data_IF_557268861751
#
_entry.id   IF_557268861751
#
_cell.length_a   1.000
_cell.length_b   1.000
_cell.length_c   1.000
_cell.angle_alpha   90.00
_cell.angle_beta   90.00
_cell.angle_gamma   90.00
#
_symmetry.space_group_name_H-M   'P 1'
#
loop_
_entity.id
_entity.type
_entity.pdbx_description
1 polymer ?
#
# COMPACT_ATOMS: atom_id res chain seq x y z
N UNK A 1 -29.30 -14.26 -25.66
CA UNK A 1 -28.34 -13.41 -26.10
C UNK A 1 -27.04 -13.55 -25.65
N UNK A 2 -26.20 -13.49 -26.29
CA UNK A 2 -24.72 -13.45 -26.06
C UNK A 2 -24.25 -12.38 -24.75
N UNK A 3 -24.05 -12.59 -23.76
CA UNK A 3 -23.39 -11.55 -22.51
C UNK A 3 -22.55 -10.57 -22.98
N UNK A 4 -22.43 -9.56 -22.17
CA UNK A 4 -21.29 -8.83 -21.85
C UNK A 4 -20.08 -9.43 -22.46
N UNK A 5 -19.03 -9.19 -22.83
CA UNK A 5 -17.96 -9.84 -22.87
C UNK A 5 -17.09 -8.50 -23.06
N UNK A 6 -16.06 -8.04 -21.74
CA UNK A 6 -14.93 -6.85 -21.99
C UNK A 6 -13.95 -7.69 -22.88
N UNK A 7 -13.00 -7.14 -24.21
CA UNK A 7 -11.95 -7.15 -24.64
C UNK A 7 -10.81 -7.11 -24.30
N UNK A 8 -10.78 -6.56 -23.35
CA UNK A 8 -9.35 -5.81 -22.30
C UNK A 8 -9.80 -6.59 -20.57
N UNK A 9 -10.43 -7.80 -20.39
CA UNK A 9 -10.92 -8.52 -19.06
C UNK A 9 -9.20 -8.92 -18.27
N UNK A 10 -8.42 -9.39 -18.98
CA UNK A 10 -7.27 -9.76 -18.76
C UNK A 10 -6.38 -9.25 -18.45
N UNK A 11 -6.09 -7.72 -19.05
CA UNK A 11 -5.47 -5.97 -18.62
C UNK A 11 -5.93 -5.97 -17.76
N UNK A 12 -7.45 -5.99 -17.13
CA UNK A 12 -7.73 -5.56 -16.13
C UNK A 12 -7.40 -6.48 -14.55
N UNK A 13 -7.21 -7.64 -15.01
CA UNK A 13 -7.50 -8.95 -13.75
C UNK A 13 -5.48 -8.44 -13.81
N UNK A 14 -4.77 -8.63 -14.38
CA UNK A 14 -3.30 -7.98 -14.79
C UNK A 14 -2.96 -7.01 -13.50
N UNK A 15 -3.75 -5.58 -13.74
CA UNK A 15 -4.20 -4.51 -13.64
C UNK A 15 -4.24 -4.72 -11.77
N UNK A 16 -5.42 -5.33 -11.58
CA UNK A 16 -5.97 -5.86 -10.02
C UNK A 16 -4.53 -6.71 -9.45
N UNK A 17 -3.91 -7.59 -9.81
CA UNK A 17 -3.00 -8.44 -9.36
C UNK A 17 -1.89 -7.91 -9.40
N UNK A 18 -1.48 -6.66 -10.18
CA UNK A 18 -0.17 -5.77 -9.55
C UNK A 18 -0.67 -4.89 -8.50
N UNK A 19 -1.40 -4.28 -8.28
CA UNK A 19 -2.00 -3.53 -7.51
C UNK A 19 -2.20 -4.29 -5.85
N UNK A 20 -2.61 -5.67 -5.52
CA UNK A 20 -2.36 -6.73 -4.75
C UNK A 20 -1.00 -6.86 -4.33
N UNK A 21 -0.14 -6.92 -5.25
CA UNK A 21 1.18 -7.16 -4.79
C UNK A 21 2.33 -5.87 -4.68
N UNK A 22 1.83 -4.57 -4.94
CA UNK A 22 2.10 -3.33 -4.33
C UNK A 22 1.44 -2.89 -2.98
N UNK A 23 0.33 -3.84 -2.78
CA UNK A 23 -0.19 -3.73 -1.20
C UNK A 23 0.44 -5.03 -0.49
N UNK A 24 1.21 -5.98 -1.00
CA UNK A 24 1.50 -6.78 -0.10
C UNK A 24 3.17 -6.32 0.23
N UNK A 25 3.72 -6.12 -0.90
CA UNK A 25 5.29 -5.18 -0.60
C UNK A 25 5.06 -4.23 0.52
N UNK A 26 3.85 -3.18 -0.14
CA UNK A 26 4.06 -2.31 1.41
C UNK A 26 3.45 -2.21 2.72
N UNK A 27 2.64 -3.63 2.91
CA UNK A 27 2.50 -4.52 4.04
C UNK A 27 4.10 -4.91 4.58
N UNK A 28 4.79 -5.77 3.94
CA UNK A 28 6.24 -6.30 4.25
C UNK A 28 7.20 -5.25 4.38
N UNK A 29 7.01 -3.83 3.87
CA UNK A 29 7.77 -2.40 4.27
C UNK A 29 7.73 -1.87 5.31
N UNK A 30 6.49 -1.87 5.65
CA UNK A 30 5.57 -1.53 6.74
C UNK A 30 6.08 -2.04 8.33
N UNK A 31 5.88 -3.89 7.72
CA UNK A 31 6.64 -4.41 8.61
C UNK A 31 8.36 -4.39 9.44
N UNK A 32 9.32 -4.17 8.24
CA UNK A 32 10.44 -3.74 8.31
C UNK A 32 10.70 -2.73 9.29
N UNK A 33 10.10 -1.65 8.43
CA UNK A 33 9.79 -0.31 9.43
C UNK A 33 9.80 -0.44 10.70
N UNK A 34 8.72 -1.24 10.98
CA UNK A 34 8.44 -1.60 12.91
C UNK A 34 9.50 -1.87 13.52
N UNK A 35 9.89 -3.18 13.05
CA UNK A 35 10.92 -3.52 13.84
C UNK A 35 12.22 -3.15 13.71
N UNK A 36 12.63 -1.78 12.66
CA UNK A 36 13.83 -0.93 13.22
C UNK A 36 13.28 0.24 14.36
N UNK A 37 12.16 0.71 14.31
CA UNK A 37 11.20 1.27 15.26
C UNK A 37 11.66 1.04 16.86
N UNK A 38 11.42 -0.78 16.67
CA UNK A 38 11.55 -1.35 18.20
C UNK A 38 12.54 -1.29 18.65
N UNK A 39 13.58 -1.72 17.28
CA UNK A 39 15.07 -2.04 17.66
C UNK A 39 15.25 -0.27 18.42
N UNK A 40 15.24 0.41 17.91
CA UNK A 40 15.09 1.92 18.44
C UNK A 40 15.19 1.89 19.65
N UNK A 41 13.75 1.56 19.92
CA UNK A 41 13.26 2.11 21.44
C UNK A 41 13.99 1.44 22.25
N UNK A 42 14.32 -0.01 22.13
CA UNK A 42 15.18 -0.72 22.75
C UNK A 42 16.68 -0.29 22.96
N UNK A 43 17.54 0.08 22.29
CA UNK A 43 18.51 0.57 22.43
C UNK A 43 18.58 1.87 23.35
N UNK A 44 16.92 2.97 22.94
CA UNK A 44 16.73 4.29 23.64
C UNK A 44 16.98 3.41 25.65
N UNK A 45 15.90 3.12 25.79
CA UNK A 45 16.41 2.35 26.69
C UNK A 45 17.08 1.59 27.51
N UNK A 46 17.40 0.67 26.90
CA UNK A 46 19.25 0.56 27.18
C UNK A 46 20.15 1.53 28.18
N UNK A 47 20.09 2.76 26.86
CA UNK A 47 20.67 3.75 27.00
C UNK A 47 20.34 4.64 28.02
N UNK A 48 19.61 4.45 28.54
CA UNK A 48 18.70 5.20 29.38
C UNK A 48 18.93 4.38 30.84
N UNK A 49 18.63 3.17 30.49
CA UNK A 49 19.20 2.13 32.24
C UNK A 49 20.44 2.42 32.29
N UNK A 50 21.15 2.05 31.42
CA UNK A 50 22.83 2.37 31.49
C UNK A 50 23.06 3.89 32.07
N UNK A 51 22.81 5.35 31.81
CA UNK A 51 22.47 6.47 32.64
C UNK A 51 22.25 6.49 34.13
N UNK A 52 21.35 5.92 34.35
CA UNK A 52 20.68 5.72 35.61
C UNK A 52 21.75 4.60 36.58
N UNK A 53 22.52 3.82 36.33
CA UNK A 53 23.11 2.95 36.77
C UNK A 53 24.33 3.69 36.78
N UNK A 54 24.96 4.64 36.24
CA UNK A 54 25.92 5.42 36.13
C UNK A 54 26.03 5.95 37.71
N UNK A 55 24.74 7.02 37.24
CA UNK A 55 24.57 7.96 38.19
C UNK A 55 24.54 7.06 39.37
N UNK A 56 23.53 6.23 39.87
CA UNK A 56 23.99 5.43 41.16
C UNK A 56 25.38 5.08 41.87
N UNK A 57 26.35 4.57 40.61
CA UNK A 57 27.60 4.39 40.49
C UNK A 57 28.41 5.58 41.66
N UNK A 58 27.98 6.15 40.79
CA UNK A 58 28.59 8.18 41.23
C UNK A 58 27.87 8.47 42.92
N UNK A 59 26.83 8.05 43.12
CA UNK A 59 26.48 8.21 44.70
C UNK A 59 26.62 7.34 45.47
N UNK A 60 27.07 6.24 45.53
CA UNK A 60 27.87 5.34 45.76
C UNK A 60 28.71 5.60 46.17
N UNK A 61 29.89 6.44 44.91
CA UNK A 61 31.62 6.64 45.59
C UNK A 61 32.00 5.30 44.84
N UNK A 62 31.57 4.83 43.78
CA UNK A 62 32.19 2.99 43.08
C UNK A 62 33.76 4.13 42.59
N UNK A 63 34.47 3.00 42.26
CA UNK A 63 35.94 3.34 42.41
C UNK A 63 36.15 3.77 40.36
N UNK A 64 36.76 4.56 39.91
CA UNK A 64 36.59 5.67 38.90
C UNK A 64 37.10 4.65 37.52
N UNK A 65 37.34 3.11 37.60
CA UNK A 65 37.41 2.64 36.60
C UNK A 65 35.87 1.58 36.48
N UNK A 66 34.82 1.62 36.80
CA UNK A 66 33.62 1.19 36.86
C UNK A 66 32.78 2.61 36.84
N UNK A 67 33.29 3.47 36.64
CA UNK A 67 32.26 5.12 36.46
C UNK A 67 32.58 4.71 34.69
N UNK A 68 34.35 5.04 34.14
CA UNK A 68 35.17 4.81 32.66
C UNK A 68 34.37 4.09 32.11
N UNK A 69 34.08 2.75 32.69
CA UNK A 69 33.63 1.41 31.70
C UNK A 69 32.06 1.62 31.57
N UNK A 70 31.10 2.42 32.48
CA UNK A 70 29.79 2.72 32.24
C UNK A 70 29.73 3.43 31.10
N UNK A 71 30.59 5.07 31.10
CA UNK A 71 30.43 5.82 30.38
C UNK A 71 30.98 5.51 28.86
N UNK A 72 32.17 4.68 28.84
CA UNK A 72 32.39 3.80 27.20
C UNK A 72 30.71 3.00 26.60
N UNK A 73 30.55 2.06 27.88
CA UNK A 73 29.23 1.82 27.32
C UNK A 73 28.22 2.41 26.76
N UNK A 74 27.68 3.84 27.38
CA UNK A 74 27.19 4.75 27.39
C UNK A 74 27.46 5.14 25.93
N UNK A 75 28.84 5.54 25.61
CA UNK A 75 28.98 6.60 24.65
C UNK A 75 28.85 5.17 23.34
N UNK A 76 29.24 3.82 23.33
CA UNK A 76 28.77 2.88 22.27
C UNK A 76 27.15 2.69 22.27
N UNK A 77 26.79 2.68 22.87
CA UNK A 77 25.24 2.77 22.62
C UNK A 77 24.89 4.06 21.84
N UNK A 78 25.18 5.54 22.21
CA UNK A 78 25.00 6.52 21.45
C UNK A 78 25.51 6.54 19.95
N UNK A 79 26.87 5.92 20.05
CA UNK A 79 27.10 5.59 18.70
C UNK A 79 25.58 4.66 17.73
N UNK A 80 25.62 3.74 18.56
CA UNK A 80 24.48 2.50 18.02
C UNK A 80 23.11 3.54 17.71
N UNK A 81 22.23 4.68 18.44
CA UNK A 81 21.49 4.71 18.28
C UNK A 81 21.50 6.03 16.91
N UNK A 82 22.94 6.68 16.93
CA UNK A 82 22.53 7.20 15.55
C UNK A 82 22.39 6.76 14.03
N UNK A 83 23.41 5.54 14.18
CA UNK A 83 22.88 3.93 13.09
C UNK A 83 21.63 3.88 13.01
N UNK A 84 20.84 3.23 14.22
CA UNK A 84 19.46 3.30 13.89
C UNK A 84 18.27 4.02 13.05
N UNK A 85 19.08 5.28 14.11
CA UNK A 85 18.18 6.53 13.44
C UNK A 85 17.68 6.58 12.34
N UNK A 86 19.01 6.63 11.48
CA UNK A 86 19.67 6.15 9.91
C UNK A 86 18.62 4.98 9.40
N UNK A 87 18.67 3.95 9.92
CA UNK A 87 17.93 2.51 9.81
C UNK A 87 16.37 3.26 9.58
N UNK A 88 15.81 3.36 10.57
CA UNK A 88 14.73 4.03 10.30
C UNK A 88 14.06 5.45 9.39
N UNK A 89 14.79 6.24 9.27
CA UNK A 89 14.79 6.59 8.08
C UNK A 89 14.72 6.26 6.89
N UNK A 90 15.88 5.31 6.40
CA UNK A 90 15.87 4.62 5.08
C UNK A 90 14.69 4.16 5.38
N UNK A 91 14.15 3.23 6.20
CA UNK A 91 12.75 2.39 6.09
C UNK A 91 11.42 3.24 5.86
N UNK A 92 11.68 4.30 6.56
CA UNK A 92 10.89 5.23 6.32
C UNK A 92 10.36 5.86 4.73
N UNK A 93 11.52 6.27 4.16
CA UNK A 93 12.08 6.56 2.88
C UNK A 93 11.06 4.93 1.94
N UNK A 94 11.52 4.04 2.17
CA UNK A 94 11.45 2.73 1.47
C UNK A 94 9.78 2.77 1.62
N UNK A 95 9.19 2.87 2.83
CA UNK A 95 7.48 2.97 2.63
C UNK A 95 7.04 4.17 2.00
N UNK A 96 7.60 5.27 2.35
CA UNK A 96 6.72 5.88 1.32
C UNK A 96 6.90 5.98 -0.17
N UNK A 97 8.39 5.14 -0.85
CA UNK A 97 8.51 4.95 -2.20
C UNK A 97 7.38 3.82 -2.71
N UNK A 98 7.15 3.14 -1.73
CA UNK A 98 5.91 1.56 -2.06
C UNK A 98 4.40 2.72 -1.98
N UNK A 99 4.57 3.10 -1.02
CA UNK A 99 3.04 4.14 -0.49
C UNK A 99 2.95 4.69 -2.73
N UNK A 100 4.30 5.30 -3.06
CA UNK A 100 3.28 5.81 -4.19
C UNK A 100 3.68 5.23 -5.01
N UNK A 101 4.08 3.99 -5.35
CA UNK A 101 3.94 3.33 -6.35
C UNK A 101 2.35 2.27 -6.29
N UNK A 102 2.06 2.37 -5.18
CA UNK A 102 0.47 1.99 -4.42
C UNK A 102 -0.65 2.37 -5.26
N UNK A 103 0.00 4.11 -4.73
CA UNK A 103 -1.11 4.84 -5.26
C UNK A 103 -1.20 5.26 -6.70
N UNK A 104 -0.12 5.16 -7.53
CA UNK A 104 -0.02 4.96 -9.74
C UNK A 104 -0.64 3.45 -9.59
N UNK A 105 -0.36 2.36 -8.70
CA UNK A 105 -1.38 1.26 -9.28
C UNK A 105 -3.22 1.32 -8.90
N UNK A 106 -3.08 2.05 -8.15
CA UNK A 106 -4.40 1.77 -7.73
C UNK A 106 -5.09 3.09 -8.88
N UNK A 107 -4.53 4.07 -9.33
CA UNK A 107 -5.17 5.09 -9.94
C UNK A 107 -5.29 3.98 -11.40
N UNK A 108 -4.39 3.77 -11.72
CA UNK A 108 -4.13 2.74 -13.30
C UNK A 108 -5.33 2.04 -13.05
N UNK A 109 -5.30 1.09 -12.24
CA UNK A 109 -7.01 0.12 -11.99
C UNK A 109 -8.06 0.58 -11.53
N UNK A 110 -8.19 1.77 -11.18
CA UNK A 110 -9.40 2.53 -11.50
C UNK A 110 -9.74 3.09 -12.98
N UNK A 111 -8.88 3.31 -13.85
CA UNK A 111 -9.04 3.66 -15.24
C UNK A 111 -9.33 2.81 -15.80
N UNK A 112 -9.02 1.45 -15.82
CA UNK A 112 -9.23 0.16 -16.63
C UNK A 112 -11.15 -0.20 -16.14
N UNK A 113 -11.08 -0.08 -14.56
CA UNK A 113 -12.26 -0.14 -14.19
C UNK A 113 -13.46 0.76 -15.09
N UNK A 114 -13.32 2.19 -15.10
CA UNK A 114 -14.06 3.07 -15.85
C UNK A 114 -14.36 2.67 -17.19
N UNK A 115 -13.41 2.74 -17.75
CA UNK A 115 -13.03 2.07 -19.10
C UNK A 115 -13.69 0.51 -19.70
N UNK A 116 -14.28 -0.32 -18.53
CA UNK A 116 -15.37 -1.69 -18.60
C UNK A 116 -16.62 -1.24 -18.22
N UNK A 117 -16.49 -0.09 -17.60
CA UNK A 117 -18.23 0.50 -16.87
C UNK A 117 -18.62 1.22 -18.61
N UNK A 118 -18.05 2.17 -18.90
CA UNK A 118 -18.51 3.06 -19.76
C UNK A 118 -18.60 2.02 -21.29
N UNK A 119 -18.15 0.72 -21.50
CA UNK A 119 -17.82 -0.15 -22.46
C UNK A 119 -19.14 -1.37 -22.00
N UNK A 120 -19.35 -1.64 -20.91
CA UNK A 120 -20.64 -1.91 -20.50
C UNK A 120 -22.26 -1.28 -20.70
N UNK A 121 -21.69 -0.30 -20.74
CA UNK A 121 -22.92 1.08 -20.85
C UNK A 121 -23.24 0.67 -22.22
N UNK A 122 -22.38 1.34 -22.79
CA UNK A 122 -22.53 1.07 -24.91
C UNK A 122 -23.22 -0.23 -25.15
N UNK A 123 -22.74 -0.92 -24.69
CA UNK A 123 -23.44 -2.68 -24.92
C UNK A 123 -24.63 -2.32 -24.65
N UNK A 124 -25.05 -2.21 -23.64
CA UNK A 124 -26.45 -2.28 -22.86
C UNK A 124 -27.46 -1.53 -23.96
N UNK A 125 -26.64 0.08 -24.02
CA UNK A 125 -27.27 0.43 -25.08
C UNK A 125 -28.03 0.41 -26.67
N UNK A 126 -26.79 -0.64 -27.28
CA UNK A 126 -26.77 -1.25 -28.33
C UNK A 126 -27.80 -2.18 -28.39
N UNK A 127 -27.95 -3.04 -26.97
CA UNK A 127 -28.73 -3.83 -27.47
C UNK A 127 -30.30 -3.66 -27.32
N UNK A 128 -30.23 -2.68 -26.11
CA UNK A 128 -31.65 -2.03 -26.04
C UNK A 128 -32.14 -1.19 -27.32
N UNK A 129 -31.04 -0.82 -28.34
CA UNK A 129 -31.58 0.04 -29.86
C UNK A 129 -31.68 -1.11 -30.52
N UNK A 130 -31.28 -2.41 -30.38
CA UNK A 130 -31.73 -3.40 -31.35
C UNK A 130 -32.98 -3.68 -31.28
N UNK A 131 -33.34 -4.24 -29.79
CA UNK A 131 -34.65 -4.58 -29.25
C UNK A 131 -35.56 -3.43 -30.05
N UNK A 132 -35.43 -1.99 -29.89
CA UNK A 132 -36.67 -1.02 -30.56
C UNK A 132 -36.72 -0.99 -31.52
N UNK A 133 -35.35 -1.60 -32.59
CA UNK A 133 -35.55 -1.66 -33.95
C UNK A 133 -36.37 -2.94 -34.38
N UNK A 134 -36.05 -4.08 -33.62
CA UNK A 134 -37.09 -5.22 -33.78
C UNK A 134 -38.17 -4.89 -33.88
N UNK A 135 -38.78 -4.00 -32.34
CA UNK A 135 -40.27 -3.95 -31.78
C UNK A 135 -41.03 -3.34 -33.00
N UNK A 136 -40.33 -1.87 -33.56
CA UNK A 136 -40.66 -1.25 -34.43
C UNK A 136 -41.00 -1.85 -35.46
N UNK A 137 -40.29 -2.64 -35.76
CA UNK A 137 -39.99 -3.61 -37.42
C UNK A 137 -41.31 -4.47 -37.12
N UNK A 138 -41.58 -5.21 -36.03
CA UNK A 138 -42.85 -5.62 -36.42
C UNK A 138 -44.27 -5.03 -36.09
N UNK A 139 -44.19 -4.01 -35.58
CA UNK A 139 -45.51 -2.76 -35.23
C UNK A 139 -45.84 -2.16 -36.51
N UNK A 140 -44.60 -2.15 -37.17
CA UNK A 140 -44.88 -1.85 -39.17
C UNK A 140 -45.19 -2.75 -39.86
N UNK A 141 -44.89 -4.18 -40.13
CA UNK A 141 -45.25 -5.25 -40.44
C UNK A 141 -46.70 -5.70 -39.68
N UNK A 142 -47.16 -4.96 -38.54
CA UNK A 142 -48.85 -5.51 -38.13
C UNK A 142 -49.41 -4.47 -38.51
N UNK A 143 -48.97 -2.89 -38.83
CA UNK A 143 -49.81 -1.89 -39.14
C UNK A 143 -50.18 -2.43 -40.70
N UNK A 144 -49.21 -2.72 -41.47
CA UNK A 144 -49.52 -2.98 -43.12
C UNK A 144 -50.27 -4.04 -43.30
N UNK A 145 -50.68 -5.06 -42.77
CA UNK A 145 -51.22 -6.05 -42.51
C UNK A 145 -52.70 -5.87 -41.97
N UNK A 146 -52.83 -4.79 -40.80
CA UNK A 146 -54.55 -4.46 -40.49
C UNK A 146 -54.81 -3.53 -41.17
N UNK A 147 -54.39 -2.72 -42.03
CA UNK A 147 -54.55 -1.94 -43.28
C UNK A 147 -55.19 -2.14 -44.63
N UNK A 148 -55.17 -3.71 -44.61
CA UNK A 148 -55.29 -4.65 -45.67
C UNK A 148 -56.72 -5.34 -45.63
#
# INVERSE_FOLDING_TARGET
MKGFQYPFQKVLDLKTNTKKQAEWMLSQALGELQAEEDSLSRVKKERHDATITLQELVNACAPVHELQMWQHHILFLDDKLIVQYQRVKQAEGVVSTKQSALHQCMSDEKLWVKAREKAEQQFKFQVSLAEQNELDEMATVRYFMASR
#
